data_IF_525132028786
#
_entry.id   IF_525132028786
#
_cell.length_a   1.000
_cell.length_b   1.000
_cell.length_c   1.000
_cell.angle_alpha   90.00
_cell.angle_beta   90.00
_cell.angle_gamma   90.00
#
_symmetry.space_group_name_H-M   'P 1'
#
loop_
_entity.id
_entity.type
_entity.pdbx_description
1 polymer ?
#
# COMPACT_ATOMS: atom_id res chain seq x y z
N UNK A 1 29.74 25.09 -51.32
CA UNK A 1 28.55 26.30 -51.64
C UNK A 1 27.55 25.87 -51.90
N UNK A 2 26.09 26.72 -51.68
CA UNK A 2 24.90 26.35 -52.52
C UNK A 2 24.23 25.17 -51.11
N UNK A 3 22.96 25.37 -50.61
CA UNK A 3 22.08 26.57 -50.71
C UNK A 3 21.31 26.22 -49.74
N UNK A 4 21.00 27.27 -48.89
CA UNK A 4 19.16 26.99 -48.58
C UNK A 4 18.59 27.56 -49.05
N UNK A 5 17.32 27.08 -48.80
CA UNK A 5 15.67 27.53 -49.09
C UNK A 5 14.47 26.72 -48.69
N UNK A 6 13.29 27.23 -48.58
CA UNK A 6 12.86 26.94 -47.28
C UNK A 6 11.14 25.79 -48.34
N UNK A 7 11.03 25.28 -47.31
CA UNK A 7 9.52 24.68 -47.89
C UNK A 7 7.98 24.87 -47.22
N UNK A 8 7.50 26.22 -48.37
CA UNK A 8 6.42 26.37 -47.94
C UNK A 8 5.20 25.70 -48.28
N UNK A 9 4.11 25.58 -47.40
CA UNK A 9 2.93 24.90 -46.90
C UNK A 9 2.04 25.45 -48.16
N UNK A 10 1.61 24.54 -49.16
CA UNK A 10 0.17 24.23 -50.11
C UNK A 10 -0.90 23.59 -49.61
N UNK A 11 -1.75 24.83 -48.92
CA UNK A 11 -2.98 24.21 -48.52
C UNK A 11 -4.02 24.24 -49.39
N UNK A 12 -4.67 23.06 -50.11
CA UNK A 12 -6.28 22.47 -51.19
C UNK A 12 -6.59 22.79 -50.20
N UNK A 13 -8.12 24.37 -50.38
CA UNK A 13 -8.93 24.33 -49.76
C UNK A 13 -10.09 22.82 -50.98
N UNK A 14 -10.98 22.23 -49.86
CA UNK A 14 -11.83 21.41 -50.67
C UNK A 14 -13.26 22.09 -49.89
N UNK A 15 -13.93 22.64 -50.30
CA UNK A 15 -15.49 23.27 -49.83
C UNK A 15 -16.37 21.88 -50.10
N UNK A 16 -16.79 21.67 -49.17
CA UNK A 16 -18.22 20.90 -48.68
C UNK A 16 -19.39 21.72 -48.42
N UNK A 17 -20.52 21.64 -49.25
CA UNK A 17 -21.71 22.61 -48.64
C UNK A 17 -22.51 21.86 -48.13
N UNK A 18 -22.78 22.16 -46.93
CA UNK A 18 -24.21 21.89 -46.19
C UNK A 18 -24.27 20.93 -45.89
N UNK A 19 -24.42 20.61 -44.39
CA UNK A 19 -25.13 19.67 -43.97
C UNK A 19 -25.34 20.03 -42.20
N UNK A 20 -26.34 19.95 -41.85
CA UNK A 20 -26.23 20.23 -40.16
C UNK A 20 -25.83 19.35 -38.98
N UNK A 21 -25.03 20.05 -38.49
CA UNK A 21 -24.88 19.27 -36.72
C UNK A 21 -24.35 20.25 -36.14
N UNK A 22 -24.89 21.44 -35.15
CA UNK A 22 -24.05 22.01 -34.29
C UNK A 22 -23.95 21.33 -32.59
N UNK A 23 -22.57 21.65 -32.75
CA UNK A 23 -21.99 21.35 -31.52
C UNK A 23 -21.17 22.11 -31.18
N UNK A 24 -21.07 23.20 -30.76
CA UNK A 24 -20.48 24.38 -30.38
C UNK A 24 -19.75 23.92 -28.95
N UNK A 25 -18.50 24.23 -29.14
CA UNK A 25 -17.77 24.32 -28.30
C UNK A 25 -17.25 25.19 -27.43
N UNK A 26 -17.70 25.81 -25.82
CA UNK A 26 -18.19 26.94 -25.52
C UNK A 26 -16.59 26.53 -24.48
N UNK A 27 -15.39 26.91 -24.88
CA UNK A 27 -14.37 27.03 -23.45
C UNK A 27 -14.75 27.74 -22.45
N UNK A 28 -15.10 28.11 -21.56
CA UNK A 28 -15.28 29.13 -20.45
C UNK A 28 -15.32 29.12 -19.10
N UNK A 29 -14.51 28.68 -18.22
CA UNK A 29 -14.42 28.24 -16.80
C UNK A 29 -13.05 29.23 -15.86
N UNK A 30 -13.45 30.28 -16.04
CA UNK A 30 -13.28 30.89 -14.71
C UNK A 30 -14.37 31.33 -14.48
N UNK A 31 -15.05 30.58 -12.99
CA UNK A 31 -16.08 31.23 -11.96
C UNK A 31 -17.38 30.39 -11.83
N UNK A 32 -17.18 29.86 -10.80
CA UNK A 32 -18.07 29.43 -9.86
C UNK A 32 -19.72 28.78 -9.96
N UNK A 33 -20.38 27.67 -9.76
CA UNK A 33 -21.11 27.57 -9.75
C UNK A 33 -22.35 28.03 -8.91
N UNK A 34 -23.46 29.10 -9.44
CA UNK A 34 -24.54 29.48 -10.06
C UNK A 34 -25.42 28.40 -8.64
N UNK A 35 -26.73 29.87 -8.07
CA UNK A 35 -27.56 28.92 -7.26
C UNK A 35 -28.58 28.56 -8.23
N UNK A 36 -29.83 28.21 -8.12
CA UNK A 36 -31.13 28.28 -8.54
C UNK A 36 -31.54 26.82 -8.33
N UNK A 37 -32.98 26.71 -8.10
CA UNK A 37 -34.25 26.75 -7.53
C UNK A 37 -34.82 25.11 -6.76
N UNK A 38 -35.98 25.39 -6.54
CA UNK A 38 -37.40 26.57 -5.80
C UNK A 38 -37.65 25.63 -4.48
N UNK A 39 -38.67 26.48 -4.01
CA UNK A 39 -39.77 26.38 -3.06
C UNK A 39 -40.20 25.71 -2.11
N UNK A 40 -40.18 26.31 -0.71
CA UNK A 40 -41.44 26.27 -0.27
C UNK A 40 -41.40 27.10 0.86
N UNK A 41 -42.61 28.22 1.07
CA UNK A 41 -43.20 29.07 1.58
C UNK A 41 -43.99 28.71 3.06
N UNK A 42 -43.58 29.77 3.79
CA UNK A 42 -44.62 30.08 5.20
C UNK A 42 -43.89 30.73 6.31
N UNK A 43 -43.75 32.05 6.15
CA UNK A 43 -43.77 32.88 7.67
C UNK A 43 -44.85 33.81 7.72
N UNK A 44 -45.03 32.85 9.71
CA UNK A 44 -45.97 34.09 10.16
C UNK A 44 -46.38 32.87 11.16
N UNK A 45 -45.79 33.68 12.57
CA UNK A 45 -46.07 33.54 13.81
C UNK A 45 -45.29 32.78 14.53
N UNK A 46 -45.23 34.25 15.47
CA UNK A 46 -44.18 34.20 16.72
C UNK A 46 -45.08 33.84 17.26
N UNK A 47 -44.53 32.55 18.45
CA UNK A 47 -44.94 32.63 19.67
C UNK A 47 -43.70 31.93 20.61
N UNK A 48 -43.30 32.95 21.77
CA UNK A 48 -42.72 32.95 22.98
C UNK A 48 -43.52 32.07 23.86
N UNK A 49 -42.94 30.82 24.09
CA UNK A 49 -43.48 29.84 24.95
C UNK A 49 -42.19 29.20 25.28
N UNK A 50 -41.61 29.16 26.59
CA UNK A 50 -40.77 28.57 26.71
C UNK A 50 -40.24 27.09 27.89
N UNK A 51 -39.30 26.65 26.88
CA UNK A 51 -38.68 25.67 27.93
C UNK A 51 -37.09 25.09 26.99
N UNK A 52 -35.74 25.93 27.40
CA UNK A 52 -34.93 25.64 27.14
C UNK A 52 -34.34 23.83 28.23
N UNK A 53 -34.45 22.94 27.25
CA UNK A 53 -33.91 21.58 27.54
C UNK A 53 -32.99 21.39 26.27
N UNK A 54 -31.82 21.04 26.25
CA UNK A 54 -31.28 20.66 25.10
C UNK A 54 -31.27 19.16 25.02
N UNK A 55 -32.61 18.71 24.27
CA UNK A 55 -32.65 17.45 23.64
C UNK A 55 -32.17 17.00 22.96
N UNK A 56 -30.91 16.47 23.52
CA UNK A 56 -29.57 15.98 22.03
C UNK A 56 -30.53 14.62 21.44
N UNK A 57 -30.42 14.63 20.13
CA UNK A 57 -30.60 13.06 19.74
C UNK A 57 -30.04 12.05 20.21
N UNK A 58 -31.04 11.45 21.12
CA UNK A 58 -30.29 10.47 22.31
C UNK A 58 -30.58 9.12 21.64
N UNK A 59 -30.20 8.75 20.82
CA UNK A 59 -30.34 7.56 19.94
C UNK A 59 -29.15 6.71 20.83
N UNK A 60 -29.24 5.57 21.30
CA UNK A 60 -27.87 5.16 22.10
C UNK A 60 -27.17 4.89 21.02
N UNK A 61 -25.57 5.09 21.14
CA UNK A 61 -24.33 5.03 20.35
C UNK A 61 -24.55 4.10 19.35
N UNK A 62 -25.13 4.54 18.15
CA UNK A 62 -25.11 3.12 16.86
C UNK A 62 -23.82 2.92 16.33
N UNK A 63 -23.08 1.82 16.85
CA UNK A 63 -21.83 1.56 16.05
C UNK A 63 -21.65 1.06 14.37
N UNK A 64 -22.38 1.81 13.93
CA UNK A 64 -23.20 1.67 12.60
C UNK A 64 -23.96 3.16 11.77
N UNK A 65 -23.62 3.84 12.02
CA UNK A 65 -24.51 5.15 11.64
C UNK A 65 -23.06 6.00 11.10
N UNK A 66 -21.92 5.73 10.71
CA UNK A 66 -21.11 6.14 10.16
C UNK A 66 -20.69 7.88 10.95
N UNK A 67 -20.86 7.60 11.73
CA UNK A 67 -20.60 8.59 12.52
C UNK A 67 -19.73 8.27 14.02
N UNK A 68 -18.25 9.07 14.04
CA UNK A 68 -17.80 9.13 15.69
C UNK A 68 -18.80 9.74 17.06
N UNK A 69 -19.24 8.68 17.25
CA UNK A 69 -20.39 9.34 18.63
C UNK A 69 -20.34 8.52 19.66
N UNK A 70 -21.14 9.18 20.95
CA UNK A 70 -21.21 8.35 21.99
C UNK A 70 -19.65 7.95 23.04
N UNK A 71 -19.48 6.94 22.96
CA UNK A 71 -18.26 6.63 23.65
C UNK A 71 -17.09 5.82 22.40
N UNK A 72 -17.21 6.04 21.53
CA UNK A 72 -16.44 5.59 20.12
C UNK A 72 -15.03 5.81 20.13
N UNK A 73 -14.28 5.35 19.84
CA UNK A 73 -13.18 5.65 19.35
C UNK A 73 -12.59 6.23 18.56
N UNK A 74 -13.10 5.71 17.08
CA UNK A 74 -13.15 5.99 15.49
C UNK A 74 -14.57 5.76 15.49
N UNK A 75 -14.91 6.33 14.09
CA UNK A 75 -16.17 5.98 13.35
C UNK A 75 -17.00 4.47 13.62
N UNK A 76 -17.76 4.74 14.47
CA UNK A 76 -18.51 3.11 14.25
C UNK A 76 -17.69 2.05 15.09
N UNK A 77 -16.69 2.00 15.99
CA UNK A 77 -15.91 0.91 16.31
C UNK A 77 -15.20 1.73 17.78
N UNK A 78 -14.78 1.03 18.98
CA UNK A 78 -13.85 1.36 19.48
C UNK A 78 -14.83 1.79 21.08
N UNK A 79 -14.04 2.03 22.04
CA UNK A 79 -14.87 2.14 23.71
C UNK A 79 -15.52 1.04 23.82
N UNK A 80 -16.14 1.45 24.65
CA UNK A 80 -16.96 0.03 25.92
C UNK A 80 -18.37 -0.75 25.30
N UNK A 81 -18.57 0.22 24.50
CA UNK A 81 -19.95 -0.71 23.47
C UNK A 81 -20.36 -0.80 22.14
N UNK A 82 -18.84 -0.60 21.81
CA UNK A 82 -18.99 -1.06 19.99
C UNK A 82 -17.87 -2.06 19.90
N UNK A 83 -18.37 -2.56 18.76
CA UNK A 83 -16.72 -3.43 18.20
C UNK A 83 -15.25 -2.65 18.36
N UNK A 84 -14.44 -4.07 18.24
CA UNK A 84 -12.96 -2.93 18.25
C UNK A 84 -12.89 -2.36 16.83
N UNK A 85 -11.97 -1.67 17.17
CA UNK A 85 -11.38 -0.91 16.23
C UNK A 85 -10.38 -1.74 15.16
N UNK A 86 -10.64 -2.26 13.82
CA UNK A 86 -9.38 -2.74 13.17
C UNK A 86 -8.09 -1.94 13.20
N UNK A 87 -7.10 -2.72 12.42
CA UNK A 87 -5.94 -1.92 12.30
C UNK A 87 -5.91 -0.49 11.89
N UNK A 88 -5.08 0.28 12.53
CA UNK A 88 -5.00 1.76 11.78
C UNK A 88 -6.37 2.47 12.26
N UNK A 89 -7.49 2.34 12.54
CA UNK A 89 -8.58 2.69 13.50
C UNK A 89 -7.93 3.90 14.69
N UNK A 90 -8.44 4.95 15.22
CA UNK A 90 -8.26 5.33 16.16
C UNK A 90 -8.57 4.85 17.98
N UNK A 91 -8.46 5.00 18.72
CA UNK A 91 -7.85 4.24 20.12
C UNK A 91 -7.94 4.97 21.03
N UNK A 92 -7.98 4.65 22.22
CA UNK A 92 -7.50 5.58 23.89
C UNK A 92 -6.93 4.45 24.64
N UNK A 93 -7.18 3.01 24.22
CA UNK A 93 -7.04 1.88 25.07
C UNK A 93 -7.27 0.82 24.01
N UNK A 94 -6.07 -0.49 24.92
CA UNK A 94 -5.73 -1.55 23.75
C UNK A 94 -7.12 -2.03 23.45
N UNK A 95 -7.69 -2.15 24.85
CA UNK A 95 -9.61 -2.96 24.64
C UNK A 95 -10.24 -2.38 23.30
N UNK A 96 -9.80 -0.97 22.61
CA UNK A 96 -10.47 -0.36 21.71
C UNK A 96 -10.11 -1.07 20.37
N UNK A 97 -9.14 -1.79 20.46
CA UNK A 97 -8.57 -2.52 19.10
C UNK A 97 -8.58 -4.08 19.03
N UNK A 98 -8.52 -4.89 17.83
CA UNK A 98 -9.21 -5.92 17.19
C UNK A 98 -7.91 -7.05 17.68
N UNK A 99 -6.63 -6.20 17.64
CA UNK A 99 -5.52 -6.43 18.01
C UNK A 99 -4.97 -6.62 20.05
N UNK A 100 -5.86 -5.76 20.23
CA UNK A 100 -5.54 -5.44 21.67
C UNK A 100 -4.36 -4.31 22.08
N UNK A 101 -3.37 -3.90 21.02
CA UNK A 101 -2.73 -2.77 20.97
C UNK A 101 -3.00 -1.32 20.46
N UNK A 102 -3.17 -0.80 21.10
CA UNK A 102 -3.50 1.05 20.97
C UNK A 102 -2.06 1.31 20.87
N UNK A 103 -1.20 2.09 19.86
CA UNK A 103 -0.53 2.75 19.63
C UNK A 103 -0.14 4.29 20.21
N UNK A 104 1.19 4.71 20.65
CA UNK A 104 1.10 5.75 21.19
C UNK A 104 1.11 6.78 20.42
N UNK A 105 0.33 6.61 19.14
CA UNK A 105 -0.09 7.87 18.42
C UNK A 105 -1.70 7.76 18.46
N UNK A 106 -2.35 6.84 19.40
CA UNK A 106 -3.59 6.56 19.46
C UNK A 106 -4.07 6.13 18.24
N UNK A 107 -3.29 4.85 17.44
CA UNK A 107 -4.22 4.41 16.29
C UNK A 107 -4.02 2.98 16.81
N UNK A 108 -4.50 1.80 16.30
CA UNK A 108 -4.55 0.42 16.53
C UNK A 108 -3.84 -0.06 15.50
N UNK A 109 -2.85 -1.10 16.28
CA UNK A 109 -1.79 -1.48 15.68
C UNK A 109 -1.63 -2.85 16.10
N UNK A 110 -0.91 -3.77 15.23
CA UNK A 110 -0.45 -4.88 15.67
C UNK A 110 1.40 -4.47 16.04
N UNK A 111 1.65 -5.17 16.59
CA UNK A 111 3.36 -5.19 16.44
C UNK A 111 3.97 -6.01 15.65
N UNK A 112 3.32 -7.06 14.75
CA UNK A 112 3.41 -8.12 14.15
C UNK A 112 4.15 -7.90 12.83
N UNK A 113 4.02 -6.78 12.59
CA UNK A 113 5.49 -6.14 11.19
C UNK A 113 4.88 -6.12 10.47
N UNK A 114 3.60 -7.70 10.11
CA UNK A 114 3.06 -7.71 9.19
C UNK A 114 0.93 -7.28 8.84
N UNK A 115 0.49 -6.62 8.03
CA UNK A 115 -0.66 -5.87 7.68
C UNK A 115 -1.55 -7.16 8.08
N UNK A 116 -1.61 -7.97 7.72
CA UNK A 116 -3.07 -9.08 8.08
C UNK A 116 -2.50 -9.76 9.53
N UNK A 117 -1.23 -9.67 10.22
CA UNK A 117 -0.98 -9.90 11.69
C UNK A 117 -0.31 -11.08 11.65
N UNK A 118 0.20 -11.58 10.44
CA UNK A 118 0.68 -13.46 10.65
C UNK A 118 1.73 -12.86 9.98
N UNK A 119 3.51 -13.66 10.68
CA UNK A 119 4.47 -13.33 10.19
C UNK A 119 4.48 -14.93 9.48
N UNK A 120 5.46 -14.82 8.37
CA UNK A 120 5.57 -16.14 7.59
C UNK A 120 7.34 -16.76 7.79
N UNK A 121 7.90 -15.85 8.49
CA UNK A 121 9.66 -15.81 8.79
C UNK A 121 9.83 -14.59 10.09
N UNK A 122 10.72 -15.01 10.78
CA UNK A 122 11.31 -14.00 12.00
C UNK A 122 10.00 -14.39 13.08
N UNK A 123 9.62 -15.59 13.11
CA UNK A 123 8.06 -15.50 13.82
C UNK A 123 8.41 -15.61 15.41
N UNK A 124 9.73 -15.92 15.66
CA UNK A 124 10.19 -15.55 17.13
C UNK A 124 10.58 -14.07 17.26
N UNK A 125 8.91 -13.53 17.98
CA UNK A 125 8.91 -11.73 17.79
C UNK A 125 9.66 -10.93 18.94
N UNK A 126 10.23 -12.07 19.98
CA UNK A 126 10.90 -11.63 21.00
C UNK A 126 12.80 -11.70 20.54
N UNK A 127 12.76 -12.48 19.82
CA UNK A 127 14.50 -12.61 18.92
C UNK A 127 14.26 -11.53 18.14
N UNK A 128 12.68 -11.28 16.86
CA UNK A 128 13.17 -10.54 16.06
C UNK A 128 11.90 -9.83 16.06
N UNK A 129 12.33 -8.50 17.50
CA UNK A 129 11.50 -7.15 17.16
C UNK A 129 10.97 -6.60 15.93
N UNK A 130 12.00 -6.53 15.97
CA UNK A 130 12.07 -5.04 14.27
C UNK A 130 12.38 -5.80 12.62
N UNK A 131 11.86 -6.92 12.69
CA UNK A 131 11.86 -7.50 10.92
C UNK A 131 10.63 -8.56 11.08
N UNK A 132 10.13 -8.69 9.71
CA UNK A 132 8.96 -10.01 9.95
C UNK A 132 9.20 -10.32 8.29
N UNK A 133 8.67 -11.32 7.82
CA UNK A 133 8.24 -11.59 6.70
C UNK A 133 6.71 -11.82 6.56
N UNK A 134 6.50 -11.00 5.59
CA UNK A 134 5.17 -10.89 5.19
C UNK A 134 4.43 -11.49 3.72
N UNK A 135 4.05 -12.18 4.05
CA UNK A 135 3.67 -13.01 2.45
C UNK A 135 2.15 -11.90 2.07
N UNK A 136 1.99 -12.75 0.99
CA UNK A 136 0.78 -12.08 0.14
C UNK A 136 1.15 -11.46 -1.08
N UNK A 137 0.35 -10.91 -1.84
CA UNK A 137 0.64 -10.27 -3.03
C UNK A 137 0.06 -8.66 -3.35
N UNK A 138 0.82 -7.94 -4.12
CA UNK A 138 0.38 -6.87 -4.67
C UNK A 138 0.18 -6.84 -6.27
N UNK A 139 -0.37 -6.04 -6.57
CA UNK A 139 -0.45 -5.71 -7.77
C UNK A 139 0.03 -4.41 -8.92
N UNK A 140 0.36 -3.49 -7.56
CA UNK A 140 0.54 -2.17 -8.08
C UNK A 140 2.29 -2.45 -8.35
N UNK A 141 2.67 -2.26 -9.94
CA UNK A 141 4.24 -2.80 -9.48
C UNK A 141 5.25 -1.91 -9.27
N UNK A 142 6.76 -2.11 -8.81
CA UNK A 142 7.53 -2.11 -8.17
C UNK A 142 8.11 -1.73 -6.68
N UNK A 143 8.64 -2.08 -6.56
CA UNK A 143 9.64 -2.02 -5.28
C UNK A 143 10.59 -0.95 -4.83
N UNK A 144 10.73 -0.52 -5.95
CA UNK A 144 11.71 0.89 -5.66
C UNK A 144 10.58 2.34 -5.50
N UNK A 145 9.75 1.96 -5.26
CA UNK A 145 8.46 3.47 -5.21
C UNK A 145 8.46 3.44 -3.68
N UNK A 146 8.62 4.48 -2.86
CA UNK A 146 8.62 4.59 -1.72
C UNK A 146 6.92 5.65 -1.60
N UNK A 147 5.87 5.48 -2.07
CA UNK A 147 4.84 5.59 -2.26
C UNK A 147 4.20 5.09 -1.12
N UNK A 148 3.12 5.88 0.05
CA UNK A 148 2.60 5.27 0.46
C UNK A 148 1.71 4.05 0.54
N UNK A 149 1.30 3.34 1.62
CA UNK A 149 0.78 2.13 1.29
C UNK A 149 -0.86 2.49 0.27
N UNK A 150 -1.10 2.05 -0.99
CA UNK A 150 -1.82 2.05 -1.23
C UNK A 150 -3.27 1.76 -1.87
N UNK A 151 -3.95 0.85 -0.12
CA UNK A 151 -4.47 0.06 -0.43
C UNK A 151 -5.39 0.15 0.91
N UNK A 152 -4.58 1.07 1.89
CA UNK A 152 -5.19 0.92 3.09
C UNK A 152 -4.32 0.08 4.05
N UNK A 153 -3.56 -0.83 3.49
CA UNK A 153 -2.74 -2.02 4.10
C UNK A 153 -3.61 -3.16 4.08
N UNK A 154 -4.40 -3.63 3.28
CA UNK A 154 -5.43 -4.41 3.21
C UNK A 154 -4.70 -6.04 2.84
N UNK A 155 -3.61 -6.15 2.19
CA UNK A 155 -2.83 -6.78 1.28
C UNK A 155 -2.02 -7.61 2.40
N UNK A 156 -1.97 -9.59 2.39
CA UNK A 156 -1.70 -10.49 2.91
C UNK A 156 -2.15 -11.81 2.46
N UNK A 157 -1.46 -12.73 2.59
CA UNK A 157 -1.75 -13.92 2.77
C UNK A 157 -3.48 -14.24 3.88
N UNK A 158 -2.92 -14.01 4.76
CA UNK A 158 -4.16 -14.18 5.89
C UNK A 158 -5.38 -12.86 5.58
N UNK A 159 -5.34 -12.07 4.94
CA UNK A 159 -6.10 -10.62 4.67
C UNK A 159 -7.08 -11.19 3.66
N UNK A 160 -8.27 -10.27 3.61
CA UNK A 160 -9.64 -10.26 2.80
C UNK A 160 -9.08 -10.02 1.67
N UNK A 161 -7.68 -9.48 0.93
CA UNK A 161 -7.18 -9.03 -0.13
C UNK A 161 -5.87 -9.81 -0.54
N UNK A 162 -5.63 -10.94 -0.16
CA UNK A 162 -4.58 -11.60 -0.48
C UNK A 162 -3.80 -11.72 -1.93
N UNK A 163 -4.70 -11.64 -2.90
CA UNK A 163 -3.70 -10.79 -4.13
C UNK A 163 -3.26 -9.44 -4.18
N UNK A 164 -3.33 -8.90 -3.13
CA UNK A 164 -3.27 -7.22 -3.28
C UNK A 164 -3.53 -6.33 -4.12
N UNK A 165 -4.93 -6.86 -4.72
CA UNK A 165 -5.39 -6.31 -5.33
C UNK A 165 -5.40 -4.97 -5.60
N UNK A 166 -5.21 -3.81 -6.06
CA UNK A 166 -4.93 -2.30 -6.05
C UNK A 166 -3.96 -1.96 -4.79
N UNK A 167 -3.35 -2.65 -4.40
CA UNK A 167 -2.30 -2.43 -3.56
C UNK A 167 -0.54 -2.50 -3.70
N UNK A 168 0.31 -1.88 -3.46
CA UNK A 168 1.44 -1.78 -3.58
C UNK A 168 2.30 -2.32 -2.80
N UNK A 169 3.81 -2.32 -2.65
CA UNK A 169 4.49 -3.80 -1.75
C UNK A 169 4.46 -3.23 -0.24
N UNK A 170 4.41 -1.82 -0.15
CA UNK A 170 3.98 -1.40 1.69
C UNK A 170 3.05 -1.66 1.94
N UNK A 171 1.83 -2.27 1.60
CA UNK A 171 0.62 -2.48 1.85
C UNK A 171 0.75 -3.90 2.65
N UNK A 172 1.77 -4.65 2.49
CA UNK A 172 1.73 -5.72 3.37
C UNK A 172 2.81 -5.61 4.83
N UNK A 173 3.12 -4.61 4.65
CA UNK A 173 4.26 -3.84 6.11
C UNK A 173 2.74 -3.50 6.99
N UNK A 174 3.35 -3.32 8.24
CA UNK A 174 1.97 -2.44 9.34
C UNK A 174 2.30 -1.08 9.41
N UNK A 175 1.89 -0.42 9.65
CA UNK A 175 1.89 1.36 10.34
C UNK A 175 2.63 0.83 11.24
N UNK A 176 4.02 1.86 11.31
CA UNK A 176 5.46 1.93 11.56
C UNK A 176 6.52 0.74 11.13
N UNK A 177 5.89 0.25 9.91
CA UNK A 177 6.73 -0.86 9.95
C UNK A 177 6.99 -0.38 8.22
N UNK A 178 7.91 -0.46 7.70
CA UNK A 178 8.10 -0.09 5.92
C UNK A 178 8.96 -1.42 4.94
N UNK A 179 8.85 -1.44 3.95
CA UNK A 179 9.51 -2.87 3.55
C UNK A 179 10.80 -2.33 3.70
N UNK A 180 12.32 -3.33 3.72
CA UNK A 180 13.31 -3.24 4.42
C UNK A 180 14.11 -2.68 3.25
N UNK A 181 14.71 -1.79 3.67
CA UNK A 181 15.44 -0.86 2.34
C UNK A 181 16.67 -1.58 1.52
N UNK A 182 17.47 -2.08 2.60
CA UNK A 182 18.55 -3.00 2.17
C UNK A 182 19.31 -4.33 3.27
N UNK A 183 20.43 -4.41 2.21
CA UNK A 183 20.28 -5.86 3.35
C UNK A 183 21.62 -5.39 4.81
N UNK A 184 21.91 -3.92 4.36
CA UNK A 184 22.56 -3.60 6.09
C UNK A 184 21.27 -3.12 7.15
N UNK A 185 19.88 -2.96 6.97
CA UNK A 185 19.23 -2.87 7.24
C UNK A 185 18.55 -4.15 7.86
N UNK A 186 18.43 -5.11 6.87
CA UNK A 186 17.85 -6.66 7.39
C UNK A 186 19.07 -7.03 8.32
N UNK A 187 20.34 -6.71 8.12
CA UNK A 187 21.31 -7.04 9.66
C UNK A 187 21.21 -6.59 10.58
N UNK A 188 20.48 -5.49 10.95
CA UNK A 188 20.65 -4.41 11.65
C UNK A 188 19.04 -5.19 12.34
N UNK A 189 17.99 -5.08 11.84
CA UNK A 189 16.93 -5.71 12.18
C UNK A 189 16.98 -6.96 12.82
N UNK A 190 17.23 -7.60 12.25
CA UNK A 190 17.90 -9.40 12.90
C UNK A 190 19.16 -9.67 13.35
N UNK A 191 19.20 -8.49 14.21
CA UNK A 191 20.20 -8.81 15.52
C UNK A 191 21.64 -9.30 14.89
N UNK A 192 21.80 -8.84 13.25
CA UNK A 192 23.03 -9.72 12.53
C UNK A 192 22.83 -10.78 12.26
N UNK A 193 21.94 -11.19 12.25
CA UNK A 193 21.16 -13.00 11.41
C UNK A 193 21.51 -12.96 10.42
N UNK A 194 20.51 -11.94 9.65
CA UNK A 194 19.84 -11.60 8.75
C UNK A 194 19.03 -12.50 8.06
N UNK A 195 19.49 -13.38 7.15
CA UNK A 195 18.08 -14.05 6.36
C UNK A 195 18.41 -15.74 7.25
N UNK A 196 19.76 -15.67 8.03
CA UNK A 196 19.50 -16.90 9.21
C UNK A 196 18.27 -16.92 9.68
N UNK A 197 18.16 -15.65 10.00
CA UNK A 197 17.29 -15.52 11.47
C UNK A 197 15.36 -16.08 10.74
N UNK A 198 15.53 -15.75 9.89
CA UNK A 198 14.02 -15.94 9.02
C UNK A 198 13.53 -17.14 9.42
N UNK A 199 13.58 -18.40 9.82
CA UNK A 199 13.22 -19.57 9.58
C UNK A 199 12.33 -20.11 9.18
N UNK A 200 12.28 -20.27 7.57
CA UNK A 200 11.28 -21.20 7.18
C UNK A 200 10.61 -22.21 7.46
N UNK A 201 9.60 -22.66 7.21
CA UNK A 201 9.21 -23.93 7.63
C UNK A 201 9.96 -24.90 6.21
N UNK A 202 10.09 -26.17 6.86
CA UNK A 202 11.02 -26.91 5.69
C UNK A 202 10.25 -27.62 4.84
N UNK A 203 10.58 -27.07 3.74
CA UNK A 203 10.43 -27.48 2.05
C UNK A 203 9.25 -26.28 2.08
N UNK A 204 8.95 -25.46 2.60
CA UNK A 204 8.50 -24.44 2.25
C UNK A 204 9.21 -23.80 0.84
N UNK A 205 8.47 -23.15 -0.33
CA UNK A 205 9.25 -22.05 -1.59
C UNK A 205 8.66 -20.57 -1.50
N UNK A 206 9.62 -20.45 -0.80
CA UNK A 206 9.39 -18.99 -0.63
C UNK A 206 10.64 -18.00 -0.87
N UNK A 207 10.46 -16.69 -1.09
CA UNK A 207 11.50 -15.56 -1.40
C UNK A 207 10.44 -14.60 -0.90
N UNK A 208 11.12 -13.47 0.32
CA UNK A 208 10.90 -12.70 0.70
C UNK A 208 11.96 -11.61 0.22
N UNK A 209 11.24 -10.75 -0.03
CA UNK A 209 11.90 -9.38 -1.21
C UNK A 209 12.39 -7.82 -0.38
N UNK A 210 13.00 -7.42 -0.31
CA UNK A 210 13.59 -6.16 0.22
C UNK A 210 13.56 -4.96 -1.28
N UNK A 211 13.83 -3.95 -0.65
CA UNK A 211 13.91 -2.86 -1.87
C UNK A 211 15.15 -2.52 -2.18
N UNK A 212 16.26 -3.40 -1.95
CA UNK A 212 17.43 -3.09 -2.68
C UNK A 212 17.54 -4.05 -4.37
N UNK A 213 17.61 -3.09 -5.32
CA UNK A 213 18.20 -4.11 -6.24
C UNK A 213 19.34 -3.95 -6.75
N UNK A 214 20.04 -4.09 -7.78
CA UNK A 214 21.49 -4.01 -8.03
C UNK A 214 21.38 -3.77 -9.48
N UNK A 215 22.95 -3.38 -10.30
CA UNK A 215 23.06 -3.11 -11.62
C UNK A 215 23.44 -4.35 -12.42
N UNK A 216 22.74 -5.39 -11.42
CA UNK A 216 23.51 -6.88 -12.63
C UNK A 216 24.36 -7.77 -12.37
N UNK A 217 24.00 -8.92 -12.79
CA UNK A 217 25.52 -9.91 -12.55
C UNK A 217 25.01 -10.35 -10.81
N UNK A 218 23.69 -10.57 -10.34
CA UNK A 218 24.08 -11.02 -8.97
C UNK A 218 24.28 -10.31 -8.04
N UNK A 219 25.06 -8.48 -8.06
CA UNK A 219 25.34 -7.92 -7.61
C UNK A 219 24.52 -6.83 -6.66
N UNK A 220 24.38 -6.97 -5.67
CA UNK A 220 23.49 -5.88 -4.61
C UNK A 220 24.44 -4.33 -5.13
N UNK A 221 23.19 -3.18 -5.11
CA UNK A 221 23.86 -1.66 -4.94
C UNK A 221 23.10 -1.33 -5.57
N UNK A 222 23.00 0.01 -6.62
CA UNK A 222 22.16 1.07 -7.16
C UNK A 222 22.18 0.27 -8.98
N UNK A 223 21.01 0.50 -8.45
CA UNK A 223 19.97 -0.35 -10.07
C UNK A 223 19.06 -0.59 -9.95
N UNK A 224 18.17 -1.28 -10.95
CA UNK A 224 16.97 -1.65 -10.81
C UNK A 224 16.92 -3.26 -11.42
N UNK A 225 17.74 -4.00 -12.13
CA UNK A 225 18.24 -5.08 -12.64
C UNK A 225 18.31 -6.11 -11.22
N UNK A 226 17.62 -7.19 -11.18
CA UNK A 226 17.36 -8.11 -10.05
C UNK A 226 16.64 -8.04 -9.08
N UNK A 227 15.66 -8.51 -8.06
CA UNK A 227 15.21 -8.61 -7.23
C UNK A 227 15.87 -9.47 -6.09
N UNK A 228 16.15 -9.11 -4.74
CA UNK A 228 17.27 -9.43 -4.19
C UNK A 228 16.53 -9.48 -2.39
N UNK A 229 16.49 -10.61 -1.96
CA UNK A 229 15.86 -11.03 -0.41
C UNK A 229 16.56 -12.14 0.31
N UNK A 230 15.29 -12.61 1.53
CA UNK A 230 15.52 -14.02 2.03
C UNK A 230 14.85 -15.25 1.57
N UNK A 231 14.90 -15.98 1.06
CA UNK A 231 14.25 -17.36 0.87
C UNK A 231 15.02 -19.23 0.88
N UNK A 232 13.70 -19.64 -0.05
CA UNK A 232 14.02 -21.42 0.03
C UNK A 232 14.28 -21.45 -1.70
N UNK A 233 14.04 -20.20 -2.35
CA UNK A 233 13.78 -20.43 -3.60
C UNK A 233 14.97 -19.05 -4.30
N UNK A 234 14.97 -18.96 -5.86
CA UNK A 234 15.72 -17.79 -6.06
C UNK A 234 17.56 -18.48 -6.58
N UNK A 235 18.09 -17.89 -6.88
CA UNK A 235 19.46 -17.91 -6.71
C UNK A 235 20.61 -17.75 -6.10
N UNK A 236 21.76 -17.64 -5.76
CA UNK A 236 22.33 -17.39 -4.38
C UNK A 236 23.25 -15.92 -5.23
N UNK A 237 23.10 -15.13 -4.50
CA UNK A 237 23.27 -13.53 -5.34
C UNK A 237 24.68 -13.48 -4.65
N UNK A 238 25.93 -12.85 -4.96
CA UNK A 238 27.20 -11.83 -4.32
C UNK A 238 27.49 -12.20 -3.29
N UNK A 239 27.50 -12.29 -2.37
CA UNK A 239 27.88 -12.52 -0.73
C UNK A 239 28.69 -10.94 -0.50
N UNK A 240 29.91 -10.58 -1.47
CA UNK A 240 30.18 -9.93 -1.05
C UNK A 240 29.30 -8.24 -0.76
N UNK A 241 28.54 -8.16 -1.54
CA UNK A 241 27.94 -6.66 -2.59
C UNK A 241 26.59 -6.76 -1.21
N UNK A 242 26.47 -8.01 -1.52
CA UNK A 242 24.61 -8.81 -0.84
C UNK A 242 24.25 -8.92 0.48
N UNK A 243 25.64 -9.21 1.02
CA UNK A 243 25.57 -9.42 2.39
C UNK A 243 24.89 -10.25 3.25
N UNK A 244 24.13 -10.20 3.73
CA UNK A 244 23.27 -11.11 4.83
C UNK A 244 22.26 -11.76 3.29
N UNK A 245 21.65 -11.43 2.48
CA UNK A 245 20.56 -11.91 1.82
C UNK A 245 21.00 -12.98 1.03
N UNK A 246 20.48 -13.56 0.55
CA UNK A 246 21.01 -14.62 0.65
C UNK A 246 19.81 -15.68 -0.85
N UNK A 247 19.09 -14.56 -1.32
CA UNK A 247 18.20 -14.98 -2.81
C UNK A 247 18.50 -13.73 -3.74
N UNK A 248 18.25 -14.31 -4.78
CA UNK A 248 17.75 -12.91 -5.77
C UNK A 248 17.30 -14.15 -7.04
N UNK A 249 16.96 -12.77 -7.83
CA UNK A 249 16.01 -13.36 -8.99
C UNK A 249 16.21 -13.94 -10.25
N UNK A 250 17.11 -13.92 -10.07
CA UNK A 250 17.63 -13.78 -11.95
C UNK A 250 16.96 -12.84 -13.20
N UNK A 251 17.09 -12.54 -14.01
CA UNK A 251 16.61 -11.92 -15.48
C UNK A 251 15.13 -12.36 -15.39
N UNK A 252 14.16 -11.78 -15.43
CA UNK A 252 12.98 -11.76 -15.32
C UNK A 252 12.45 -12.72 -14.37
N UNK A 253 12.84 -12.68 -13.38
CA UNK A 253 12.16 -13.56 -12.18
C UNK A 253 12.28 -14.85 -12.44
N UNK A 254 13.15 -15.65 -13.58
CA UNK A 254 13.75 -16.93 -13.78
C UNK A 254 13.40 -18.17 -12.92
N UNK A 255 14.46 -17.49 -11.77
CA UNK A 255 14.63 -18.26 -10.28
C UNK A 255 13.61 -18.03 -9.59
N UNK A 256 12.14 -17.27 -9.73
CA UNK A 256 11.52 -17.42 -8.63
C UNK A 256 10.29 -18.53 -9.01
N UNK A 257 9.09 -18.61 -8.42
CA UNK A 257 7.48 -19.04 -8.59
C UNK A 257 7.41 -18.36 -9.41
N UNK A 258 6.46 -18.67 -10.41
CA UNK A 258 5.13 -18.12 -11.84
C UNK A 258 4.52 -17.19 -10.68
N UNK A 259 4.31 -17.26 -9.84
CA UNK A 259 3.66 -16.06 -8.67
C UNK A 259 4.50 -14.67 -9.06
N UNK A 260 5.39 -14.70 -9.02
CA UNK A 260 6.09 -13.47 -9.43
C UNK A 260 6.63 -13.13 -10.75
N UNK A 261 6.19 -11.99 -11.08
CA UNK A 261 6.61 -11.03 -12.31
C UNK A 261 7.12 -10.25 -12.33
N UNK A 262 8.37 -10.34 -13.32
CA UNK A 262 9.31 -9.35 -12.96
C UNK A 262 9.31 -8.25 -14.50
N UNK A 263 8.21 -8.78 -14.67
CA UNK A 263 7.75 -7.35 -16.37
C UNK A 263 8.88 -8.18 -17.63
N UNK A 264 9.44 -7.55 -18.59
CA UNK A 264 9.74 -7.59 -20.00
C UNK A 264 10.90 -7.29 -20.04
N UNK A 265 11.55 -5.87 -19.13
CA UNK A 265 12.78 -5.22 -19.41
C UNK A 265 14.06 -6.24 -18.20
N UNK A 266 15.12 -6.87 -18.89
CA UNK A 266 16.03 -7.40 -18.25
C UNK A 266 16.66 -6.66 -17.17
N UNK A 267 16.58 -5.23 -17.05
CA UNK A 267 17.43 -4.34 -16.09
C UNK A 267 16.26 -3.53 -15.27
N UNK A 268 15.53 -3.70 -15.45
CA UNK A 268 14.34 -2.69 -14.56
C UNK A 268 12.87 -3.77 -14.34
N UNK A 269 13.63 -5.15 -13.41
CA UNK A 269 12.76 -5.90 -13.06
C UNK A 269 12.57 -5.03 -11.55
N UNK A 270 12.84 -4.70 -10.88
CA UNK A 270 12.93 -3.70 -9.45
C UNK A 270 11.27 -2.67 -9.76
N UNK A 271 11.79 -2.17 -10.67
CA UNK A 271 10.28 -1.19 -10.83
C UNK A 271 9.16 -2.28 -12.02
N UNK A 272 9.55 -3.13 -12.21
CA UNK A 272 7.78 -3.70 -12.77
C UNK A 272 7.82 -5.32 -12.12
N UNK A 273 8.32 -5.29 -10.91
CA UNK A 273 7.69 -6.83 -9.99
C UNK A 273 6.52 -6.69 -9.41
N UNK A 274 6.13 -7.51 -9.79
CA UNK A 274 3.89 -7.68 -9.12
C UNK A 274 3.85 -9.04 -9.08
N UNK A 275 3.34 -9.47 -7.91
CA UNK A 275 3.05 -10.85 -7.53
C UNK A 275 1.72 -10.63 -6.94
N UNK A 276 0.93 -11.37 -7.53
CA UNK A 276 -0.70 -11.31 -8.03
C UNK A 276 -1.14 -12.58 -7.05
N UNK A 277 -0.48 -13.23 -6.26
CA UNK A 277 -0.64 -14.57 -5.81
C UNK A 277 -0.14 -14.25 -4.41
N UNK A 278 -1.09 -14.94 -3.51
CA UNK A 278 -0.96 -14.83 -1.71
C UNK A 278 0.80 -15.71 -1.32
N UNK A 279 0.82 -16.96 -2.00
CA UNK A 279 1.31 -17.66 -2.31
C UNK A 279 3.27 -17.76 -2.01
N UNK A 280 3.80 -18.34 -1.69
CA UNK A 280 5.30 -18.30 -2.13
C UNK A 280 6.07 -16.59 -1.86
N UNK A 281 6.11 -16.68 -0.85
CA UNK A 281 6.65 -15.00 0.06
C UNK A 281 5.26 -14.05 -0.11
N UNK A 282 6.59 -13.03 -0.19
CA UNK A 282 5.82 -11.92 -0.07
C UNK A 282 7.23 -10.89 0.02
N UNK A 283 7.31 -9.69 0.85
CA UNK A 283 8.11 -8.52 1.45
C UNK A 283 8.77 -8.99 2.49
N UNK A 284 10.07 -8.66 2.85
CA UNK A 284 10.69 -7.95 4.23
C UNK A 284 9.99 -6.91 4.80
N UNK A 285 9.29 -6.68 5.93
CA UNK A 285 9.06 -5.54 6.55
C UNK A 285 10.13 -5.33 8.00
N UNK A 286 10.46 -4.10 7.89
CA UNK A 286 11.24 -3.43 9.15
C UNK A 286 10.80 -2.51 9.73
N UNK A 287 10.97 -2.32 11.12
CA UNK A 287 10.68 -1.27 11.86
C UNK A 287 11.15 0.21 11.62
N UNK A 288 10.11 1.06 11.64
CA UNK A 288 10.98 2.61 11.19
C UNK A 288 11.94 2.56 12.62
#
# INVERSE_FOLDING_TARGET
MSAALPFAALVFAFACAGCSGSVDYLFDEAGAPSADAAAQSGDGGASADGSATPTLPSGPPSCANGRRDGDETDVDCGGALCPTCPLGGSCAQAADCVSFECGADGRCRNDNGCADGTREGFGATASYPDIAACAGGWSLPGLVDTRAPACGRAAGNASQNPSGKDCNVADLCQVGWHVCEDASEVKTRSGGNGCAGAAFAAGAQVFFVVRQSGPGGAMCGEGENDIFGCGTVGAAPDATTCGVLDRFSHDLCSQLPATWACGSGDTSEASAVRKTAAANGGVLCCRN
#
